data_IF_205222753622
#
_entry.id   IF_205222753622
#
_cell.length_a   1.000
_cell.length_b   1.000
_cell.length_c   1.000
_cell.angle_alpha   90.00
_cell.angle_beta   90.00
_cell.angle_gamma   90.00
#
_symmetry.space_group_name_H-M   'P 1'
#
loop_
_entity.id
_entity.type
_entity.pdbx_description
1 polymer ?
#
# COMPACT_ATOMS: atom_id res chain seq x y z
N UNK A 1 -25.78 -54.34 6.21
CA UNK A 1 -25.45 -53.53 7.33
C UNK A 1 -24.76 -52.91 6.39
N UNK A 2 -24.51 -51.19 6.37
CA UNK A 2 -23.90 -50.34 5.75
C UNK A 2 -22.72 -49.66 6.69
N UNK A 3 -21.65 -50.50 6.35
CA UNK A 3 -20.44 -50.99 7.76
C UNK A 3 -19.59 -49.81 7.03
N UNK A 4 -20.19 -49.28 5.99
CA UNK A 4 -19.38 -47.89 5.19
C UNK A 4 -19.58 -46.57 5.34
N UNK A 5 -21.17 -46.75 5.68
CA UNK A 5 -21.86 -45.26 5.56
C UNK A 5 -21.10 -44.11 6.68
N UNK A 6 -20.86 -44.82 8.18
CA UNK A 6 -19.67 -43.92 8.89
C UNK A 6 -18.59 -43.30 8.02
N UNK A 7 -17.52 -44.30 7.26
CA UNK A 7 -16.43 -43.78 6.59
C UNK A 7 -16.95 -42.77 5.52
N UNK A 8 -17.95 -42.71 4.87
CA UNK A 8 -18.18 -41.70 3.56
C UNK A 8 -18.40 -40.70 4.48
N UNK A 9 -19.44 -40.40 5.61
CA UNK A 9 -19.63 -39.18 5.87
C UNK A 9 -18.53 -38.50 6.67
N UNK A 10 -17.91 -38.90 7.30
CA UNK A 10 -16.69 -38.57 7.70
C UNK A 10 -15.31 -37.98 6.14
N UNK A 11 -15.36 -38.70 5.47
CA UNK A 11 -14.86 -38.61 4.54
C UNK A 11 -15.42 -37.13 3.34
N UNK A 12 -16.73 -36.93 3.49
CA UNK A 12 -17.59 -35.81 2.87
C UNK A 12 -17.12 -34.70 3.79
N UNK A 13 -17.74 -34.86 5.38
CA UNK A 13 -17.64 -33.98 6.26
C UNK A 13 -15.75 -33.29 6.08
N UNK A 14 -14.61 -34.33 5.56
CA UNK A 14 -13.37 -33.80 5.91
C UNK A 14 -13.04 -33.09 3.96
N UNK A 15 -13.70 -33.50 3.11
CA UNK A 15 -13.57 -32.84 2.00
C UNK A 15 -14.39 -31.17 2.26
N UNK A 16 -15.42 -30.98 2.67
CA UNK A 16 -16.22 -30.05 2.53
C UNK A 16 -14.95 -29.00 3.75
N UNK A 17 -14.72 -29.38 5.12
CA UNK A 17 -13.82 -28.45 5.46
C UNK A 17 -12.44 -28.07 4.61
N UNK A 18 -12.05 -29.21 4.09
CA UNK A 18 -10.49 -28.60 3.24
C UNK A 18 -10.87 -27.40 2.17
N UNK A 19 -12.22 -27.82 1.33
CA UNK A 19 -12.32 -26.66 0.46
C UNK A 19 -12.71 -25.26 0.88
N UNK A 20 -13.73 -24.92 2.47
CA UNK A 20 -13.87 -23.72 3.58
C UNK A 20 -12.71 -23.38 3.59
N UNK A 21 -11.47 -24.12 3.65
CA UNK A 21 -10.04 -23.42 4.44
C UNK A 21 -9.74 -23.10 2.92
N UNK A 22 -10.02 -23.77 1.62
CA UNK A 22 -9.20 -23.28 0.84
C UNK A 22 -9.65 -22.14 0.17
N UNK A 23 -10.70 -22.11 0.46
CA UNK A 23 -11.60 -20.30 0.07
C UNK A 23 -11.27 -19.67 0.90
N UNK A 24 -11.58 -19.71 1.63
CA UNK A 24 -10.95 -18.67 2.90
C UNK A 24 -9.17 -18.17 2.84
N UNK A 25 -8.41 -18.90 2.41
CA UNK A 25 -7.25 -18.63 1.66
C UNK A 25 -7.22 -17.68 0.65
N UNK A 26 -7.70 -18.40 -0.46
CA UNK A 26 -7.74 -17.68 -1.91
C UNK A 26 -8.47 -16.03 -1.37
N UNK A 27 -9.86 -15.82 -0.36
CA UNK A 27 -10.29 -14.61 -0.05
C UNK A 27 -9.33 -13.74 0.53
N UNK A 28 -8.58 -14.11 1.30
CA UNK A 28 -7.50 -13.46 2.11
C UNK A 28 -6.38 -13.03 1.30
N UNK A 29 -5.87 -14.16 0.36
CA UNK A 29 -4.82 -13.67 -0.46
C UNK A 29 -5.38 -12.55 -1.57
N UNK A 30 -6.30 -12.50 -2.31
CA UNK A 30 -7.53 -11.37 -2.73
C UNK A 30 -7.40 -10.45 -2.33
N UNK A 31 -7.62 -9.70 -0.82
CA UNK A 31 -7.88 -8.80 0.16
C UNK A 31 -6.02 -8.36 0.14
N UNK A 32 -5.48 -8.80 -0.17
CA UNK A 32 -4.15 -8.38 0.28
C UNK A 32 -3.47 -8.46 -1.29
N UNK A 33 -3.86 -8.90 -2.49
CA UNK A 33 -3.97 -8.48 -4.10
C UNK A 33 -4.02 -7.30 -4.19
N UNK A 34 -5.63 -6.62 -3.45
CA UNK A 34 -6.55 -5.77 -3.68
C UNK A 34 -5.68 -4.14 -2.90
N UNK A 35 -5.19 -5.00 -1.72
CA UNK A 35 -4.16 -3.65 -0.88
C UNK A 35 -3.14 -3.10 -1.49
N UNK A 36 -2.01 -3.95 -2.26
CA UNK A 36 -1.40 -3.64 -3.13
C UNK A 36 -1.44 -3.13 -4.37
N UNK A 37 -2.39 -3.09 -4.71
CA UNK A 37 -3.16 -2.58 -5.93
C UNK A 37 -3.87 -1.12 -5.61
N UNK A 38 -3.79 -1.15 -4.68
CA UNK A 38 -4.42 0.25 -4.05
C UNK A 38 -3.18 1.31 -3.58
N UNK A 39 -2.47 0.69 -3.10
CA UNK A 39 -1.12 0.73 -2.66
C UNK A 39 -0.03 1.87 -3.90
N UNK A 40 -0.54 0.87 -5.07
CA UNK A 40 0.62 0.90 -6.61
C UNK A 40 -0.12 2.38 -7.26
N UNK A 41 -2.19 2.02 -6.61
CA UNK A 41 -2.59 3.48 -7.34
C UNK A 41 -1.89 5.04 -6.53
N UNK A 42 -1.87 4.69 -5.84
CA UNK A 42 -1.60 5.86 -4.71
C UNK A 42 -0.42 6.63 -4.80
N UNK A 43 0.54 5.60 -5.21
CA UNK A 43 2.35 5.45 -5.32
C UNK A 43 2.18 6.94 -6.74
N UNK A 44 1.25 7.00 -8.20
CA UNK A 44 1.55 7.37 -9.03
C UNK A 44 0.68 8.92 -8.65
N UNK A 45 -0.02 8.84 -7.53
CA UNK A 45 -0.65 10.12 -7.42
C UNK A 45 0.68 10.88 -6.58
N UNK A 46 1.12 10.29 -5.75
CA UNK A 46 1.93 10.72 -4.76
C UNK A 46 3.32 11.52 -5.42
N UNK A 47 4.13 10.16 -6.05
CA UNK A 47 5.20 10.89 -7.39
C UNK A 47 4.89 11.81 -7.83
N UNK A 48 3.49 12.19 -8.85
CA UNK A 48 3.01 13.40 -9.23
C UNK A 48 3.10 14.25 -8.51
N UNK A 49 2.93 14.74 -7.38
CA UNK A 49 2.49 15.45 -6.36
C UNK A 49 4.25 15.77 -6.03
N UNK A 50 5.02 14.71 -5.50
CA UNK A 50 6.58 15.19 -5.33
C UNK A 50 7.25 15.48 -6.63
N UNK A 51 6.94 15.43 -7.40
CA UNK A 51 7.51 16.03 -9.09
C UNK A 51 7.29 17.87 -9.31
N UNK A 52 5.80 18.31 -8.13
CA UNK A 52 5.29 19.56 -8.11
C UNK A 52 5.69 19.66 -7.22
N UNK A 53 6.11 19.60 -6.08
CA UNK A 53 6.92 20.14 -4.38
C UNK A 53 8.30 20.49 -5.12
N UNK A 54 9.19 19.17 -6.17
CA UNK A 54 10.50 19.54 -6.39
C UNK A 54 10.13 21.07 -7.44
N UNK A 55 9.53 20.93 -8.28
CA UNK A 55 9.46 21.98 -9.34
C UNK A 55 9.19 23.11 -8.62
N UNK A 56 7.91 23.36 -7.63
CA UNK A 56 8.00 24.38 -6.38
C UNK A 56 9.59 24.74 -5.72
N UNK A 57 9.97 23.77 -5.16
CA UNK A 57 11.26 24.27 -4.27
C UNK A 57 12.35 25.09 -5.63
N UNK A 58 12.58 24.39 -6.74
CA UNK A 58 13.50 24.89 -7.81
C UNK A 58 13.19 25.92 -7.98
N UNK A 59 11.95 26.40 -7.85
CA UNK A 59 11.64 27.24 -8.49
C UNK A 59 12.06 28.48 -7.89
N UNK A 60 11.80 28.76 -6.32
CA UNK A 60 12.42 29.33 -5.21
C UNK A 60 14.20 29.03 -4.84
N UNK A 61 15.00 28.18 -5.50
CA UNK A 61 16.20 28.02 -6.06
C UNK A 61 16.65 28.95 -6.86
N UNK A 62 15.55 29.55 -7.97
CA UNK A 62 15.88 30.28 -9.14
C UNK A 62 16.23 31.81 -8.38
N UNK A 63 15.16 32.09 -7.70
CA UNK A 63 14.90 33.01 -7.62
C UNK A 63 16.45 33.59 -6.43
N UNK A 64 17.23 32.69 -6.10
CA UNK A 64 18.53 32.74 -5.43
C UNK A 64 19.68 33.67 -6.31
N UNK A 65 19.22 33.69 -7.50
CA UNK A 65 20.05 34.30 -8.69
C UNK A 65 20.01 35.45 -8.20
N UNK A 66 18.67 36.42 -7.74
CA UNK A 66 18.60 38.04 -7.40
C UNK A 66 19.43 38.03 -6.21
N UNK A 67 20.42 38.79 -6.32
CA UNK A 67 21.46 39.17 -4.98
C UNK A 67 20.16 40.12 -4.09
N UNK A 68 19.09 40.61 -4.38
CA UNK A 68 18.25 41.68 -3.71
C UNK A 68 17.06 40.15 -3.46
N UNK A 69 16.85 39.15 -3.18
CA UNK A 69 15.76 38.46 -3.42
C UNK A 69 16.44 38.00 -1.59
N UNK A 70 15.18 38.28 -0.99
CA UNK A 70 15.25 37.88 0.68
C UNK A 70 14.50 36.55 0.93
N UNK A 71 14.84 35.46 0.77
CA UNK A 71 14.33 34.51 1.42
C UNK A 71 13.33 34.22 2.86
N UNK A 72 12.27 33.84 2.34
CA UNK A 72 11.37 33.53 3.65
C UNK A 72 11.25 31.96 3.36
N UNK A 73 11.76 31.56 4.46
CA UNK A 73 11.01 29.69 4.49
C UNK A 73 9.61 29.35 4.35
N UNK A 74 8.50 30.26 4.89
CA UNK A 74 7.00 30.11 3.99
C UNK A 74 7.13 29.69 2.66
N UNK A 75 8.27 30.50 1.87
CA UNK A 75 7.56 30.02 0.35
C UNK A 75 8.17 28.57 0.34
N UNK A 76 9.21 28.33 1.06
CA UNK A 76 9.43 26.70 0.80
C UNK A 76 8.64 26.02 1.20
N UNK A 77 7.86 26.10 2.36
CA UNK A 77 6.45 25.37 2.82
C UNK A 77 5.21 25.25 1.80
N UNK A 78 4.98 26.64 1.39
CA UNK A 78 4.36 26.63 0.20
C UNK A 78 4.30 26.03 -1.07
N UNK A 79 5.72 26.10 -1.11
CA UNK A 79 5.84 25.54 -2.60
C UNK A 79 5.81 23.91 -2.25
N UNK A 80 6.12 23.12 -1.16
CA UNK A 80 6.17 21.86 -0.48
C UNK A 80 4.70 21.45 -0.25
N UNK A 81 4.03 22.43 -0.25
CA UNK A 81 2.18 22.20 0.20
C UNK A 81 1.16 22.80 -0.77
N UNK A 82 1.38 22.99 -1.97
CA UNK A 82 0.87 24.24 -2.55
C UNK A 82 -0.82 24.12 -2.72
N UNK A 83 -0.89 22.49 -2.66
CA UNK A 83 -2.52 22.20 -2.66
C UNK A 83 -2.87 21.27 -1.21
N UNK A 84 -2.06 21.69 -0.37
CA UNK A 84 -2.33 21.30 0.96
C UNK A 84 -1.68 19.94 0.56
N UNK A 85 -1.52 19.07 -0.47
CA UNK A 85 -0.70 18.00 -0.15
C UNK A 85 0.30 18.05 0.09
N UNK A 86 1.83 16.99 0.66
CA UNK A 86 3.15 16.98 0.60
C UNK A 86 3.48 15.56 -0.16
N UNK A 87 3.87 15.86 -0.93
CA UNK A 87 4.34 14.47 -2.09
C UNK A 87 5.54 13.44 -1.60
N UNK A 88 6.12 14.14 -1.05
CA UNK A 88 6.89 13.48 0.14
C UNK A 88 6.48 12.84 0.96
N UNK A 89 5.52 12.89 1.71
CA UNK A 89 4.74 12.85 2.80
C UNK A 89 3.65 11.46 2.23
N UNK A 90 3.62 11.84 1.34
CA UNK A 90 2.77 10.99 0.94
C UNK A 90 3.55 9.19 0.39
N UNK A 91 4.31 9.84 -0.54
CA UNK A 91 5.61 8.73 -0.51
C UNK A 91 5.81 8.13 0.61
N UNK A 92 6.05 8.24 1.33
CA UNK A 92 6.63 8.02 2.94
C UNK A 92 5.59 6.83 3.46
N UNK A 93 4.40 7.31 3.29
CA UNK A 93 2.97 6.94 4.29
C UNK A 93 3.09 5.34 3.11
N UNK A 94 3.05 5.17 1.73
CA UNK A 94 2.65 4.44 1.12
C UNK A 94 3.83 3.50 1.00
N UNK A 95 4.97 3.85 1.22
CA UNK A 95 6.51 2.85 2.20
C UNK A 95 5.82 1.94 2.92
N UNK A 96 5.50 2.81 3.64
CA UNK A 96 4.90 2.16 4.99
C UNK A 96 3.57 0.78 4.76
N UNK A 97 3.35 1.90 4.53
CA UNK A 97 1.76 0.40 3.74
C UNK A 97 1.79 -0.20 2.80
N UNK A 98 2.87 -0.67 1.86
CA UNK A 98 4.02 -1.43 1.54
C UNK A 98 4.39 -2.55 2.42
N UNK A 99 5.33 -2.27 3.24
CA UNK A 99 6.14 -2.51 4.13
C UNK A 99 5.15 -3.47 5.03
N UNK A 100 3.79 -3.10 5.67
CA UNK A 100 3.14 -3.51 6.21
C UNK A 100 2.66 -5.01 5.45
N UNK A 101 2.02 -4.45 4.51
CA UNK A 101 1.21 -5.32 3.26
C UNK A 101 2.18 -6.79 2.79
N UNK A 102 3.34 -6.00 2.79
CA UNK A 102 4.29 -7.44 2.34
C UNK A 102 5.06 -7.91 3.60
N UNK A 103 4.66 -8.08 4.97
CA UNK A 103 4.97 -8.24 6.28
C UNK A 103 3.64 -9.35 6.70
N UNK A 104 2.71 -8.63 6.35
CA UNK A 104 1.14 -10.02 6.61
C UNK A 104 1.32 -10.98 5.58
N UNK A 105 1.76 -10.77 4.43
CA UNK A 105 2.10 -11.92 2.62
C UNK A 105 3.06 -12.58 3.50
N UNK A 106 3.68 -12.23 3.83
CA UNK A 106 5.32 -13.61 4.26
C UNK A 106 4.84 -13.97 5.79
N UNK A 107 3.93 -13.38 6.26
CA UNK A 107 3.23 -14.48 7.59
C UNK A 107 2.52 -15.61 6.91
N UNK A 108 1.59 -14.82 6.05
CA UNK A 108 0.91 -15.80 5.49
C UNK A 108 1.06 -17.13 4.61
N UNK A 109 1.92 -16.53 3.75
CA UNK A 109 2.98 -17.87 3.46
C UNK A 109 3.96 -18.61 4.03
N UNK A 110 4.81 -18.53 5.42
CA UNK A 110 5.37 -19.51 5.77
C UNK A 110 4.51 -19.79 7.42
N UNK A 111 4.00 -19.19 7.92
CA UNK A 111 3.22 -19.59 9.51
C UNK A 111 1.83 -20.31 8.86
N UNK A 112 1.42 -20.21 7.76
CA UNK A 112 0.18 -20.78 7.57
C UNK A 112 -0.93 -19.81 9.09
N UNK A 113 -2.77 -19.77 8.74
CA UNK A 113 -3.20 -18.78 9.66
C UNK A 113 -3.04 -19.74 10.73
#
# INVERSE_FOLDING_TARGET
>A
MPENLPLISTLLLSLVLSLLISQSYIAHYNSIIDEYSSAFRRLNNAFRDLMDDMAGAMSIAEKFKDINYNYDPRDLESAINRDGRNGTREMMEIFEDLIDITRRFYNLTIEGP
#
